data_IF_816319703610
#
_entry.id   IF_816319703610
#
_cell.length_a   1.000
_cell.length_b   1.000
_cell.length_c   1.000
_cell.angle_alpha   90.00
_cell.angle_beta   90.00
_cell.angle_gamma   90.00
#
_symmetry.space_group_name_H-M   'P 1'
#
loop_
_entity.id
_entity.type
_entity.pdbx_description
1 polymer ?
#
# COMPACT_ATOMS: atom_id res chain seq x y z
N UNK A 1 -0.26 4.52 -24.94
CA UNK A 1 -1.40 4.74 -24.58
C UNK A 1 -2.23 5.66 -25.49
N UNK A 2 -3.41 5.10 -25.44
CA UNK A 2 -4.35 6.48 -26.75
C UNK A 2 -4.95 7.59 -25.97
N UNK A 3 -3.73 8.28 -25.56
CA UNK A 3 -4.21 9.76 -24.78
C UNK A 3 -3.11 10.59 -24.96
N UNK A 4 -3.36 11.95 -24.64
CA UNK A 4 -2.16 12.79 -25.02
C UNK A 4 -1.78 13.47 -23.44
N UNK A 5 -2.46 12.98 -22.48
CA UNK A 5 -2.16 13.52 -20.96
C UNK A 5 -2.50 12.23 -19.90
N UNK A 6 -2.09 12.45 -18.92
CA UNK A 6 -1.93 11.40 -17.57
C UNK A 6 -2.63 12.54 -16.54
N UNK A 7 -3.59 11.79 -16.16
CA UNK A 7 -5.03 12.47 -14.52
C UNK A 7 -3.26 12.08 -13.77
N UNK A 8 -2.25 11.24 -13.93
CA UNK A 8 -1.90 11.31 -12.12
C UNK A 8 -0.40 10.65 -12.67
N UNK A 9 0.54 11.29 -12.30
CA UNK A 9 1.87 10.63 -12.85
C UNK A 9 2.61 10.65 -11.23
N UNK A 10 2.86 8.94 -11.23
CA UNK A 10 3.57 8.76 -10.06
C UNK A 10 5.13 8.80 -10.36
N UNK A 11 6.19 9.09 -9.01
CA UNK A 11 7.51 8.56 -9.05
C UNK A 11 7.85 7.20 -8.48
N UNK A 12 8.01 6.32 -8.90
CA UNK A 12 7.73 5.02 -8.60
C UNK A 12 8.91 4.27 -7.19
N UNK A 13 9.35 5.11 -6.94
CA UNK A 13 10.32 5.08 -5.46
C UNK A 13 11.47 6.25 -5.50
N UNK A 14 11.53 6.11 -4.19
CA UNK A 14 12.97 7.34 -3.96
C UNK A 14 14.36 6.84 -5.09
N UNK A 15 15.12 7.61 -5.04
CA UNK A 15 16.50 7.73 -5.69
C UNK A 15 17.72 7.29 -4.30
N UNK A 16 17.26 7.48 -3.25
CA UNK A 16 17.99 7.15 -2.31
C UNK A 16 17.60 5.80 -1.46
N UNK A 17 18.69 5.44 -0.22
CA UNK A 17 18.56 4.45 0.60
C UNK A 17 17.63 4.72 1.22
N UNK A 18 16.38 3.95 1.07
CA UNK A 18 15.00 3.76 2.19
C UNK A 18 14.87 1.99 2.57
N UNK A 19 13.80 1.85 3.89
CA UNK A 19 13.34 0.92 4.00
C UNK A 19 11.61 0.58 3.22
N UNK A 20 12.39 -0.11 2.04
CA UNK A 20 11.08 -0.53 1.34
C UNK A 20 11.37 -1.73 0.70
N UNK A 21 10.48 -2.32 -0.12
CA UNK A 21 10.65 -4.15 -0.53
C UNK A 21 11.24 -4.91 0.17
N UNK A 22 10.73 -5.67 1.16
CA UNK A 22 10.82 -6.01 2.24
C UNK A 22 12.22 -5.92 2.97
N UNK A 23 12.44 -4.40 3.44
CA UNK A 23 13.21 -4.22 3.99
C UNK A 23 12.66 -3.16 5.48
N UNK A 24 13.06 -4.32 6.88
CA UNK A 24 12.63 -3.68 7.35
C UNK A 24 12.81 -2.12 8.37
N UNK A 25 14.27 -2.29 8.23
CA UNK A 25 14.84 -1.33 8.84
C UNK A 25 15.55 0.06 8.17
N UNK A 26 15.69 0.92 8.40
CA UNK A 26 16.58 2.05 7.67
C UNK A 26 17.88 1.54 7.17
N UNK A 27 18.44 1.41 6.06
CA UNK A 27 19.57 1.01 6.07
C UNK A 27 20.88 1.98 6.28
N UNK A 28 21.07 2.72 7.52
CA UNK A 28 22.13 3.65 7.63
C UNK A 28 23.35 3.58 7.60
N UNK A 29 23.76 1.95 7.31
CA UNK A 29 25.36 1.75 7.35
C UNK A 29 25.90 1.63 6.05
N UNK A 30 24.51 1.76 4.92
CA UNK A 30 24.95 1.42 3.37
C UNK A 30 24.07 2.96 2.36
N UNK A 31 23.36 3.56 3.62
CA UNK A 31 22.20 4.74 3.16
C UNK A 31 23.79 6.09 2.90
N UNK A 32 23.92 6.32 2.02
CA UNK A 32 24.87 7.14 1.61
C UNK A 32 24.33 8.64 1.84
N UNK A 33 25.03 9.86 1.95
CA UNK A 33 24.40 11.02 1.55
C UNK A 33 24.58 11.56 0.32
N UNK A 34 23.03 10.94 -0.76
CA UNK A 34 22.70 11.47 -2.04
C UNK A 34 22.76 12.65 -2.00
N UNK A 35 22.52 13.20 -3.11
CA UNK A 35 22.09 14.52 -2.95
C UNK A 35 20.92 14.63 -3.23
N UNK A 36 20.29 15.39 -2.57
CA UNK A 36 18.74 15.41 -2.41
C UNK A 36 18.21 16.24 -3.64
N UNK A 37 17.31 15.52 -4.25
CA UNK A 37 17.03 16.08 -6.11
C UNK A 37 15.34 16.52 -6.04
N UNK A 38 14.66 16.58 -4.77
CA UNK A 38 13.60 16.93 -4.73
C UNK A 38 13.11 17.99 -5.54
N UNK A 39 13.68 19.46 -5.34
CA UNK A 39 13.87 20.32 -6.20
C UNK A 39 13.60 19.98 -8.12
N UNK A 40 15.20 19.77 -8.27
CA UNK A 40 15.36 19.53 -9.42
C UNK A 40 14.17 18.44 -10.00
N UNK A 41 13.27 17.48 -9.57
CA UNK A 41 12.33 17.03 -9.52
C UNK A 41 11.38 17.87 -9.77
N UNK A 42 11.11 18.20 -9.06
CA UNK A 42 9.59 19.08 -8.87
C UNK A 42 9.30 20.02 -10.20
N UNK A 43 10.56 20.65 -10.32
CA UNK A 43 10.72 21.72 -11.31
C UNK A 43 10.75 20.94 -13.05
N UNK A 44 11.18 19.82 -13.07
CA UNK A 44 10.98 18.83 -14.05
C UNK A 44 9.15 18.42 -14.25
N UNK A 45 8.88 18.30 -13.54
CA UNK A 45 7.39 17.84 -13.13
C UNK A 45 6.57 18.65 -13.46
N UNK A 46 6.52 20.19 -13.35
CA UNK A 46 6.22 21.25 -13.30
C UNK A 46 6.35 21.75 -14.71
N UNK A 47 7.05 21.79 -15.37
CA UNK A 47 7.28 21.79 -16.74
C UNK A 47 6.06 21.09 -17.46
N UNK A 48 6.02 19.87 -17.32
CA UNK A 48 4.87 18.50 -17.45
C UNK A 48 3.57 19.02 -17.46
N UNK A 49 3.49 19.54 -16.18
CA UNK A 49 2.05 19.68 -15.84
C UNK A 49 1.77 21.02 -16.74
N UNK A 50 2.35 22.45 -16.67
CA UNK A 50 2.33 23.62 -17.63
C UNK A 50 1.90 23.31 -18.57
N UNK A 51 2.60 22.13 -19.24
CA UNK A 51 2.32 21.61 -20.64
C UNK A 51 0.87 21.08 -20.96
N UNK A 52 0.20 20.75 -19.74
CA UNK A 52 -0.92 20.07 -19.55
C UNK A 52 -1.09 18.71 -20.03
N UNK A 53 0.60 17.80 -20.18
CA UNK A 53 0.68 16.61 -20.32
C UNK A 53 0.56 15.60 -19.09
N UNK A 54 0.77 16.39 -18.17
CA UNK A 54 0.17 15.62 -16.19
C UNK A 54 -0.59 16.83 -15.80
N UNK A 55 -1.56 16.38 -15.08
CA UNK A 55 -2.25 16.99 -14.51
C UNK A 55 -2.12 17.12 -12.95
N UNK A 56 -1.94 15.73 -11.96
CA UNK A 56 -1.53 15.91 -11.23
C UNK A 56 0.02 15.38 -11.12
N UNK A 57 0.34 14.98 -9.77
CA UNK A 57 1.81 14.18 -9.40
C UNK A 57 1.71 13.37 -8.34
N UNK A 58 2.21 12.12 -7.69
CA UNK A 58 2.17 11.46 -6.63
C UNK A 58 3.50 11.06 -6.22
N UNK A 59 3.49 10.53 -5.45
CA UNK A 59 4.80 9.40 -4.82
C UNK A 59 4.34 8.02 -5.00
N UNK A 60 5.20 7.34 -4.62
CA UNK A 60 5.54 5.77 -4.69
C UNK A 60 6.61 5.42 -3.98
N UNK A 61 6.04 4.36 -3.15
CA UNK A 61 7.50 3.67 -2.07
C UNK A 61 8.12 4.72 -1.26
N UNK A 62 7.48 5.81 -0.75
CA UNK A 62 8.15 7.00 -0.07
C UNK A 62 7.68 6.72 1.51
N UNK A 63 8.71 7.51 2.51
CA UNK A 63 9.05 7.22 3.55
C UNK A 63 7.96 8.75 4.00
N UNK A 64 8.24 8.87 5.76
CA UNK A 64 7.31 10.10 6.02
C UNK A 64 8.64 11.43 5.37
N UNK A 65 9.26 10.94 6.27
CA UNK A 65 10.73 11.88 6.01
C UNK A 65 10.50 12.75 4.04
N UNK A 66 10.93 12.02 3.33
CA UNK A 66 10.80 12.15 1.53
C UNK A 66 9.27 12.81 1.20
N UNK A 67 8.53 12.50 1.82
CA UNK A 67 7.18 12.75 1.90
C UNK A 67 6.76 14.36 2.22
N UNK A 68 7.41 15.04 3.27
CA UNK A 68 7.25 16.17 3.44
C UNK A 68 8.26 17.08 3.39
N UNK A 69 9.77 16.19 2.69
CA UNK A 69 10.43 17.06 1.98
C UNK A 69 9.91 17.38 0.16
N UNK A 70 9.22 16.43 -0.43
CA UNK A 70 8.56 17.08 -1.00
C UNK A 70 7.42 18.21 -1.35
N UNK A 71 6.56 17.84 0.01
CA UNK A 71 5.63 18.93 0.18
C UNK A 71 6.19 20.19 -0.05
N UNK A 72 7.11 20.00 1.43
CA UNK A 72 8.08 21.52 1.62
C UNK A 72 8.49 22.17 0.81
N UNK A 73 9.20 21.59 0.13
CA UNK A 73 10.30 22.12 -1.63
C UNK A 73 8.87 22.41 -2.48
N UNK A 74 8.13 21.84 -3.16
CA UNK A 74 6.67 22.14 -3.54
C UNK A 74 6.22 23.90 -2.61
N UNK A 75 5.67 23.69 -1.74
CA UNK A 75 5.05 25.20 -0.90
C UNK A 75 6.25 25.88 -1.42
N UNK A 76 7.87 25.58 -0.93
CA UNK A 76 8.67 26.93 -0.40
C UNK A 76 8.75 27.56 -2.22
N UNK A 77 9.03 26.80 -3.37
CA UNK A 77 9.05 27.23 -4.36
C UNK A 77 8.19 27.32 -5.38
N UNK A 78 6.65 27.08 -5.14
CA UNK A 78 5.45 27.35 -5.45
C UNK A 78 5.70 26.65 -7.07
N UNK A 79 6.01 25.22 -6.89
CA UNK A 79 5.59 24.21 -7.38
C UNK A 79 4.64 23.44 -7.06
N UNK A 80 4.26 22.50 -8.22
CA UNK A 80 3.05 21.40 -8.15
C UNK A 80 2.77 20.60 -6.88
N UNK A 81 2.59 20.33 -6.23
CA UNK A 81 2.17 19.48 -4.53
C UNK A 81 2.17 17.66 -4.84
N UNK A 82 2.61 17.22 -4.93
CA UNK A 82 2.12 15.78 -4.70
C UNK A 82 0.99 15.47 -4.14
N UNK A 83 -0.22 14.66 -4.96
CA UNK A 83 -1.67 14.90 -3.86
C UNK A 83 -1.33 13.63 -3.39
N UNK A 84 -0.93 12.20 -4.24
CA UNK A 84 -1.42 11.03 -3.50
C UNK A 84 0.06 10.45 -3.26
N UNK A 85 0.34 9.21 -2.05
CA UNK A 85 1.39 8.53 -1.92
C UNK A 85 0.60 6.82 -2.20
N UNK A 86 1.63 6.13 -2.91
CA UNK A 86 1.10 4.63 -3.56
C UNK A 86 1.94 4.14 -2.38
N UNK A 87 1.81 3.20 -1.89
CA UNK A 87 2.58 2.72 -1.17
C UNK A 87 1.77 1.32 -0.18
N UNK A 88 2.73 0.07 -0.23
CA UNK A 88 1.97 -1.49 0.36
C UNK A 88 1.35 -0.85 1.75
N UNK A 89 0.33 -1.20 1.69
CA UNK A 89 -1.00 -1.33 3.16
C UNK A 89 -1.83 -2.86 2.67
N UNK A 90 -1.90 -3.59 3.44
CA UNK A 90 -2.52 -4.67 3.84
C UNK A 90 -2.60 -4.86 5.75
N UNK A 91 -3.54 -5.59 5.88
CA UNK A 91 -3.82 -6.51 7.19
C UNK A 91 -2.08 -7.24 7.91
N UNK A 92 -1.76 -7.74 7.47
CA UNK A 92 -0.30 -8.22 7.51
C UNK A 92 0.85 -7.08 6.90
N UNK A 93 0.65 -5.87 6.60
CA UNK A 93 1.66 -5.05 6.48
C UNK A 93 1.49 -3.63 6.81
N UNK A 94 1.02 -3.15 7.74
CA UNK A 94 0.73 -1.49 8.39
C UNK A 94 1.60 -1.11 8.78
N UNK A 95 2.69 -1.12 8.22
CA UNK A 95 3.81 0.17 8.29
C UNK A 95 3.41 1.42 8.29
N UNK A 96 2.55 2.02 6.97
CA UNK A 96 2.08 3.32 6.92
C UNK A 96 1.81 4.00 7.68
N UNK A 97 0.62 3.25 8.98
CA UNK A 97 0.22 3.82 10.27
C UNK A 97 1.39 4.15 11.17
N UNK A 98 2.36 3.74 11.03
CA UNK A 98 3.97 4.26 12.03
C UNK A 98 4.35 5.81 11.91
N UNK A 99 4.01 6.26 10.51
CA UNK A 99 3.93 7.90 10.24
C UNK A 99 3.53 8.80 9.04
N UNK A 100 3.00 7.49 8.31
CA UNK A 100 2.49 8.34 7.13
C UNK A 100 1.58 8.34 6.84
N UNK A 101 0.29 8.02 8.33
CA UNK A 101 -0.94 8.51 7.78
C UNK A 101 -1.18 9.16 8.91
N UNK A 102 -0.64 9.71 9.88
CA UNK A 102 -0.41 11.19 10.42
C UNK A 102 -0.03 12.41 9.37
N UNK A 103 0.83 12.03 8.05
CA UNK A 103 1.51 13.04 7.15
C UNK A 103 0.13 12.83 6.32
N UNK A 104 -0.23 11.81 5.95
CA UNK A 104 -1.26 11.44 5.14
C UNK A 104 -2.59 12.59 5.62
N UNK A 105 -3.07 12.79 6.61
CA UNK A 105 -3.97 12.91 7.54
C UNK A 105 -3.63 14.91 7.83
N UNK A 106 -2.81 15.19 7.80
CA UNK A 106 -2.45 16.51 8.61
C UNK A 106 -2.16 17.11 7.00
N UNK A 107 -1.75 16.52 5.95
CA UNK A 107 -1.19 17.33 4.73
C UNK A 107 -2.21 17.34 3.47
N UNK A 108 -2.78 16.21 3.66
CA UNK A 108 -4.21 16.35 2.51
C UNK A 108 -3.87 15.35 1.41
N UNK A 109 -2.74 14.31 1.69
CA UNK A 109 -2.09 13.68 0.68
C UNK A 109 -2.65 11.76 1.24
N UNK A 110 -3.31 11.89 0.15
CA UNK A 110 -4.43 10.17 0.39
C UNK A 110 -3.53 9.01 -0.27
N UNK A 111 -3.01 7.87 0.95
CA UNK A 111 -2.87 6.56 0.59
C UNK A 111 -3.38 5.86 -1.02
N UNK A 112 -3.10 5.45 -1.78
CA UNK A 112 -3.08 4.37 -2.82
C UNK A 112 -2.67 3.11 -2.35
N UNK A 113 -3.70 2.23 -1.76
CA UNK A 113 -3.02 0.89 -1.01
C UNK A 113 -2.88 0.23 -1.84
N UNK A 114 -1.56 -0.86 -2.53
CA UNK A 114 -1.10 -1.78 -3.34
C UNK A 114 -0.82 -3.08 -2.35
N UNK A 115 -1.18 -3.79 -2.82
CA UNK A 115 -1.02 -5.22 -2.36
C UNK A 115 -2.18 -5.44 -1.13
N UNK A 116 -3.52 -5.50 -1.67
CA UNK A 116 -4.09 -5.67 -0.04
C UNK A 116 -4.48 -6.47 0.28
N UNK A 117 -4.46 -7.35 -0.58
CA UNK A 117 -4.82 -8.78 -0.43
C UNK A 117 -2.94 -9.80 -0.29
N UNK A 118 -1.90 -8.91 -0.24
CA UNK A 118 -0.57 -9.54 0.18
C UNK A 118 -0.35 -10.39 -0.84
N UNK A 119 -0.52 -9.93 -2.15
CA UNK A 119 -0.62 -11.21 -3.22
C UNK A 119 -1.04 -12.12 -3.16
N UNK A 120 -2.47 -12.14 -2.65
CA UNK A 120 -3.16 -13.63 -2.76
C UNK A 120 -3.06 -13.90 -1.53
N UNK A 121 -2.16 -13.64 -0.50
CA UNK A 121 -1.90 -14.93 1.01
C UNK A 121 -2.85 -14.12 1.47
N UNK A 122 -3.77 -13.26 1.70
CA UNK A 122 -5.06 -12.95 2.38
C UNK A 122 -6.07 -13.27 1.57
N UNK A 123 -6.21 -14.38 0.60
CA UNK A 123 -7.58 -14.96 0.60
C UNK A 123 -7.81 -17.11 1.44
N UNK A 124 -6.42 -16.90 1.80
CA UNK A 124 -6.08 -18.22 2.74
C UNK A 124 -5.95 -19.12 1.45
N UNK A 125 -5.39 -18.81 0.59
CA UNK A 125 -4.97 -20.13 -0.36
C UNK A 125 -3.76 -20.71 -0.51
N UNK A 126 -3.05 -19.99 0.38
CA UNK A 126 -1.76 -20.03 0.83
C UNK A 126 -1.62 -20.75 2.18
N UNK A 127 -2.46 -21.16 2.86
CA UNK A 127 -2.23 -21.59 4.09
C UNK A 127 -2.26 -22.93 3.70
N UNK A 128 -1.37 -24.01 5.54
CA UNK A 128 -0.91 -25.32 4.90
C UNK A 128 0.10 -25.17 4.41
N UNK A 129 0.71 -24.99 3.48
CA UNK A 129 1.44 -25.02 2.76
C UNK A 129 1.12 -25.32 1.18
N UNK A 130 -0.33 -24.81 1.10
CA UNK A 130 -0.86 -24.98 -0.21
C UNK A 130 -0.19 -24.12 -1.61
N UNK A 131 -0.25 -24.51 -2.91
CA UNK A 131 0.43 -23.61 -3.68
C UNK A 131 -0.53 -24.30 -5.10
N UNK A 132 -1.51 -23.46 -5.32
CA UNK A 132 -2.77 -24.13 -6.25
C UNK A 132 -2.02 -23.24 -7.55
N UNK A 133 -2.57 -24.52 -8.39
CA UNK A 133 -2.14 -24.32 -9.64
C UNK A 133 -1.95 -22.83 -10.27
N UNK A 134 -1.90 -22.01 -10.93
CA UNK A 134 -1.91 -21.04 -11.57
C UNK A 134 -2.09 -19.99 -10.96
N UNK A 135 -1.82 -19.79 -9.57
CA UNK A 135 -1.73 -19.05 -8.60
C UNK A 135 -0.71 -18.35 -8.70
N UNK A 136 -0.29 -17.13 -8.45
CA UNK A 136 0.42 -16.33 -8.28
C UNK A 136 1.68 -16.78 -7.64
N UNK A 137 1.51 -17.03 -6.23
CA UNK A 137 2.76 -17.87 -5.50
C UNK A 137 2.99 -19.08 -5.81
N UNK A 138 2.52 -19.78 -6.85
CA UNK A 138 3.03 -21.05 -8.20
C UNK A 138 3.42 -20.93 -9.22
N UNK A 139 3.08 -19.42 -10.08
CA UNK A 139 3.71 -19.26 -11.13
C UNK A 139 5.16 -18.19 -10.73
N UNK A 140 5.32 -17.34 -9.67
CA UNK A 140 6.03 -16.43 -9.22
C UNK A 140 6.49 -16.73 -7.97
N UNK A 141 6.85 -17.23 -7.74
CA UNK A 141 6.90 -17.35 -6.05
C UNK A 141 8.16 -16.50 -4.92
N UNK A 142 8.75 -15.84 -6.09
CA UNK A 142 9.79 -14.64 -5.32
C UNK A 142 8.63 -13.57 -5.19
N UNK A 143 7.75 -13.51 -5.71
CA UNK A 143 7.23 -12.26 -5.54
C UNK A 143 5.83 -12.45 -4.16
N UNK A 144 5.49 -13.60 -4.02
CA UNK A 144 4.68 -13.49 -2.61
C UNK A 144 5.72 -14.05 -1.37
N UNK A 145 7.16 -14.41 -1.21
CA UNK A 145 7.99 -14.97 0.08
C UNK A 145 8.44 -13.55 0.62
N UNK A 146 7.99 -12.54 0.58
CA UNK A 146 7.69 -11.77 1.28
C UNK A 146 6.71 -11.52 2.82
N UNK A 147 5.16 -12.75 2.06
CA UNK A 147 4.24 -12.53 2.47
C UNK A 147 4.01 -14.23 3.09
N UNK A 148 4.75 -14.92 3.10
CA UNK A 148 4.86 -16.40 3.21
C UNK A 148 5.98 -16.52 4.68
N UNK A 149 5.95 -15.33 5.55
CA UNK A 149 6.96 -15.73 6.78
C UNK A 149 5.88 -16.56 7.83
N UNK A 150 6.51 -17.18 8.91
CA UNK A 150 5.59 -18.01 10.01
C UNK A 150 4.49 -17.12 11.15
N UNK A 151 4.70 -15.97 11.30
CA UNK A 151 4.18 -14.80 11.72
C UNK A 151 3.13 -14.44 10.73
N UNK A 152 3.42 -14.72 9.44
CA UNK A 152 2.44 -14.03 8.45
C UNK A 152 0.80 -15.19 8.65
N UNK A 153 1.46 -16.14 8.51
CA UNK A 153 0.66 -17.91 8.44
C UNK A 153 -0.34 -17.39 9.21
N UNK A 154 0.12 -17.25 10.33
CA UNK A 154 -0.63 -17.34 11.98
C UNK A 154 -1.97 -16.30 11.80
N UNK A 155 -1.13 -14.68 11.65
CA UNK A 155 -2.12 -13.63 11.46
C UNK A 155 -2.95 -14.05 10.07
N UNK A 156 -3.13 -14.77 9.51
CA UNK A 156 -3.94 -14.97 8.38
C UNK A 156 -5.06 -15.77 8.72
N UNK A 157 -4.32 -17.19 9.40
CA UNK A 157 -5.53 -17.63 10.19
C UNK A 157 -6.40 -17.14 11.06
N UNK A 158 -5.76 -16.30 11.76
CA UNK A 158 -6.59 -15.83 12.95
C UNK A 158 -7.69 -14.28 12.28
N UNK A 159 -7.04 -13.80 11.24
CA UNK A 159 -7.72 -12.88 10.01
C UNK A 159 -9.09 -13.84 9.39
N UNK A 160 -8.57 -14.99 9.29
CA UNK A 160 -9.66 -15.89 8.41
C UNK A 160 -10.88 -16.19 9.73
N UNK A 161 -10.52 -16.92 10.66
CA UNK A 161 -11.62 -17.05 12.15
C UNK A 161 -12.43 -15.54 12.22
N UNK A 162 -11.78 -14.42 11.81
CA UNK A 162 -12.69 -13.02 11.93
C UNK A 162 -13.64 -13.17 11.16
N UNK A 163 -12.97 -13.62 9.98
CA UNK A 163 -13.62 -13.14 8.74
C UNK A 163 -15.52 -14.47 8.58
N UNK A 164 -14.31 -15.58 9.10
CA UNK A 164 -15.94 -16.71 9.15
C UNK A 164 -16.82 -16.04 10.13
N UNK A 165 -16.42 -15.64 11.31
CA UNK A 165 -17.30 -15.50 12.66
C UNK A 165 -18.32 -14.41 11.85
N UNK A 166 -17.77 -12.96 10.65
CA UNK A 166 -18.72 -12.28 10.44
C UNK A 166 -19.22 -12.69 9.45
N UNK A 167 -19.37 -13.86 8.77
CA UNK A 167 -20.02 -14.53 7.52
C UNK A 167 -19.69 -13.81 6.18
N UNK A 168 -18.28 -13.34 6.40
CA UNK A 168 -17.85 -12.75 4.48
C UNK A 168 -16.52 -13.37 4.36
N UNK A 169 -15.63 -13.16 3.50
CA UNK A 169 -14.49 -14.21 3.14
C UNK A 169 -13.03 -13.64 3.89
N UNK A 170 -12.13 -13.94 3.78
CA UNK A 170 -11.00 -13.24 4.16
C UNK A 170 -10.66 -12.18 3.12
N UNK A 171 -10.95 -12.23 2.21
CA UNK A 171 -10.74 -11.51 0.67
C UNK A 171 -11.27 -9.90 1.11
N UNK A 172 -12.65 -10.11 1.38
CA UNK A 172 -13.47 -9.22 1.59
C UNK A 172 -13.58 -8.77 3.16
N UNK A 173 -13.04 -8.89 4.16
CA UNK A 173 -12.55 -8.41 5.36
C UNK A 173 -11.36 -7.58 5.11
N UNK A 174 -10.39 -8.44 4.73
CA UNK A 174 -9.22 -7.39 3.76
C UNK A 174 -9.33 -6.38 3.40
N UNK A 175 -10.18 -6.34 2.33
CA UNK A 175 -10.34 -5.30 1.80
C UNK A 175 -11.28 -4.01 1.91
N UNK A 176 -12.76 -4.89 2.71
CA UNK A 176 -13.28 -3.39 3.66
C UNK A 176 -12.47 -3.01 5.09
N UNK A 177 -11.48 -3.65 5.46
CA UNK A 177 -10.38 -2.78 6.42
C UNK A 177 -9.74 -1.86 5.92
N UNK A 178 -9.02 -2.10 4.18
CA UNK A 178 -8.36 -1.00 3.84
C UNK A 178 -9.45 0.07 3.51
N UNK A 179 -10.26 -0.15 2.70
CA UNK A 179 -11.29 0.59 2.47
C UNK A 179 -11.82 1.67 3.76
N UNK A 180 -12.03 0.97 4.94
CA UNK A 180 -12.54 2.19 6.08
C UNK A 180 -11.51 2.92 6.64
N UNK A 181 -10.19 2.95 6.00
CA UNK A 181 -9.51 3.97 6.76
C UNK A 181 -9.19 5.36 6.19
N UNK A 182 -9.31 6.20 6.83
CA UNK A 182 -9.35 7.65 6.62
C UNK A 182 -8.31 8.11 6.15
N UNK A 183 -6.92 7.36 5.46
CA UNK A 183 -6.05 7.88 5.26
C UNK A 183 -6.16 7.44 3.58
N UNK A 184 -7.06 6.18 3.64
CA UNK A 184 -6.94 5.58 2.09
C UNK A 184 -8.19 6.26 1.12
N UNK A 185 -7.54 6.74 -0.20
CA UNK A 185 -8.19 7.19 -0.90
C UNK A 185 -8.47 6.16 -2.34
N UNK A 186 -7.92 5.21 -2.10
CA UNK A 186 -8.60 3.71 -2.82
C UNK A 186 -7.40 2.95 -2.97
N UNK A 187 -8.19 1.64 -2.33
CA UNK A 187 -7.35 0.23 -3.09
C UNK A 187 -7.14 -0.36 -4.74
N UNK A 188 -5.54 -0.69 -5.00
CA UNK A 188 -5.55 -0.84 -6.19
C UNK A 188 -5.71 -2.53 -5.49
N UNK A 189 -6.37 -3.14 -6.57
CA UNK A 189 -6.86 -4.41 -6.75
C UNK A 189 -6.34 -5.13 -7.76
N UNK A 190 -6.38 -6.57 -7.95
CA UNK A 190 -5.78 -7.32 -9.29
C UNK A 190 -6.89 -8.84 -9.40
N UNK A 191 -6.80 -9.10 -10.05
CA UNK A 191 -8.14 -10.07 -10.50
C UNK A 191 -7.59 -10.82 -11.70
N UNK A 192 -7.65 -12.13 -11.55
CA UNK A 192 -7.45 -12.95 -12.82
C UNK A 192 -8.93 -13.45 -13.24
N UNK A 193 -9.60 -13.62 -12.57
CA UNK A 193 -11.02 -14.46 -12.51
C UNK A 193 -12.48 -13.35 -12.46
N UNK A 194 -13.63 -13.45 -13.42
CA UNK A 194 -14.17 -12.56 -12.88
C UNK A 194 -15.43 -12.41 -11.43
N UNK A 195 -15.24 -13.51 -11.27
CA UNK A 195 -15.37 -14.08 -9.26
C UNK A 195 -14.65 -12.74 -8.24
N UNK A 196 -13.22 -13.21 -8.86
CA UNK A 196 -12.09 -12.37 -7.82
C UNK A 196 -12.64 -10.68 -8.03
N UNK A 197 -13.11 -10.39 -9.36
CA UNK A 197 -13.55 -9.61 -9.37
C UNK A 197 -14.59 -8.73 -8.90
N UNK A 198 -15.64 -9.45 -8.95
CA UNK A 198 -16.86 -9.37 -8.16
C UNK A 198 -16.70 -8.83 -6.49
N UNK A 199 -15.56 -9.99 -6.08
CA UNK A 199 -15.84 -10.27 -4.79
C UNK A 199 -14.85 -8.95 -4.26
N UNK A 200 -13.90 -8.25 -4.93
CA UNK A 200 -12.90 -7.04 -4.30
C UNK A 200 -13.84 -5.68 -4.85
N UNK A 201 -14.57 -5.72 -5.90
CA UNK A 201 -15.34 -4.63 -5.47
C UNK A 201 -16.27 -4.30 -5.00
N UNK A 202 -16.93 -5.73 -4.66
CA UNK A 202 -18.03 -5.78 -3.93
C UNK A 202 -17.79 -5.81 -2.35
N UNK A 203 -16.25 -5.50 -1.97
CA UNK A 203 -15.95 -4.94 -0.58
C UNK A 203 -16.14 -4.16 -0.26
N UNK A 204 -16.54 -3.05 -1.20
CA UNK A 204 -16.38 -1.24 -0.60
C UNK A 204 -17.76 -1.20 0.05
N UNK A 205 -18.79 -2.22 -0.21
CA UNK A 205 -20.08 -2.02 0.26
C UNK A 205 -19.91 -2.96 1.63
N UNK A 206 -19.16 -3.33 2.42
CA UNK A 206 -18.96 -4.12 3.56
C UNK A 206 -18.56 -3.44 4.68
N UNK A 207 -18.89 -3.15 5.81
CA UNK A 207 -18.91 -2.16 7.01
C UNK A 207 -18.72 -3.09 7.85
N UNK A 208 -17.58 -2.96 8.13
CA UNK A 208 -16.98 -3.65 9.17
C UNK A 208 -17.47 -2.86 10.58
N UNK A 209 -18.17 -3.92 12.17
CA UNK A 209 -18.48 -3.54 12.87
C UNK A 209 -17.13 -3.04 13.88
N UNK A 210 -17.60 -2.12 15.29
CA UNK A 210 -16.69 -1.32 16.26
C UNK A 210 -15.90 -3.21 16.53
N UNK A 211 -16.70 -4.28 17.14
CA UNK A 211 -16.77 -5.61 17.62
C UNK A 211 -15.24 -5.88 16.46
N UNK A 212 -15.12 -6.42 15.10
CA UNK A 212 -14.74 -6.87 14.25
C UNK A 212 -12.92 -6.08 13.98
N UNK A 213 -13.59 -4.58 14.21
CA UNK A 213 -12.37 -3.95 13.93
C UNK A 213 -11.31 -3.68 14.71
N UNK A 214 -11.94 -4.03 16.46
CA UNK A 214 -11.19 -4.31 17.49
C UNK A 214 -10.53 -5.46 17.54
N UNK A 215 -10.84 -6.77 16.87
CA UNK A 215 -10.67 -8.15 17.13
C UNK A 215 -9.34 -8.43 15.81
N UNK A 216 -9.52 -7.26 14.44
CA UNK A 216 -8.39 -7.29 14.11
C UNK A 216 -6.89 -6.57 14.57
N UNK A 217 -7.66 -5.60 15.68
CA UNK A 217 -6.65 -4.83 16.38
C UNK A 217 -6.10 -5.73 16.85
N UNK A 218 -6.44 -6.42 17.76
CA UNK A 218 -5.83 -7.55 18.76
C UNK A 218 -5.49 -8.77 18.10
N UNK A 219 -5.34 -8.65 16.61
CA UNK A 219 -4.31 -9.76 16.16
C UNK A 219 -2.87 -8.78 15.89
N UNK A 220 -3.20 -7.97 15.36
CA UNK A 220 -2.04 -7.20 14.74
C UNK A 220 -1.22 -6.53 16.52
N UNK A 221 -1.50 -6.62 17.13
CA UNK A 221 -1.26 -5.82 18.41
C UNK A 221 -0.34 -7.62 18.98
N UNK A 222 -0.62 -8.70 18.73
CA UNK A 222 -0.45 -9.72 18.72
C UNK A 222 0.86 -9.85 18.20
N UNK A 223 0.93 -9.94 16.80
CA UNK A 223 1.90 -10.30 15.45
C UNK A 223 1.83 -8.80 14.75
N UNK A 224 2.83 -8.06 15.39
CA UNK A 224 2.94 -6.88 14.30
C UNK A 224 3.56 -6.87 12.95
N UNK A 225 3.18 -6.57 11.93
CA UNK A 225 3.62 -6.11 10.47
C UNK A 225 4.62 -7.13 10.47
N UNK A 226 3.78 -8.76 10.32
CA UNK A 226 4.91 -9.85 9.38
C UNK A 226 4.98 -9.84 8.42
N UNK A 227 4.98 -9.44 7.50
CA UNK A 227 4.99 -9.01 5.85
C UNK A 227 5.64 -7.63 5.72
N UNK A 228 6.68 -7.13 6.35
CA UNK A 228 7.08 -5.50 6.10
C UNK A 228 7.49 -5.43 4.30
#
# INVERSE_FOLDING_TARGET
>A
MQTNYLDLYQLHWPSRGVNCFCVRDYPYQTATKEAENHLEILETLDAFVKAGTIRTIGLSNETPWGTMKYLQTANDHNLPRPVTIQNSYSLIHRGYEVGLSEVSMREDIGLLAYSPLAQGVLSGKYLDGKSPEGSRGNLFPRFIARYMGDGSSEAVKRYQEIAKNNGITLSELSLAFVNQLPFVISNIIGATKMSQLKENIGSIHIELSEQTLQEIQEVHAMIPNPAP
#
